data_IF_055886719488
#
_entry.id   IF_055886719488
#
_cell.length_a   1.000
_cell.length_b   1.000
_cell.length_c   1.000
_cell.angle_alpha   90.00
_cell.angle_beta   90.00
_cell.angle_gamma   90.00
#
_symmetry.space_group_name_H-M   'P 1'
#
loop_
_entity.id
_entity.type
_entity.pdbx_description
1 polymer ?
#
# COMPACT_ATOMS: atom_id res chain seq x y z
N UNK A 1 -60.07 -44.66 56.34
CA UNK A 1 -60.90 -45.27 55.80
C UNK A 1 -62.17 -45.51 56.00
N UNK A 2 -62.82 -45.93 56.84
CA UNK A 2 -63.98 -46.31 58.24
C UNK A 2 -64.93 -44.67 58.48
N UNK A 3 -64.07 -43.80 58.64
CA UNK A 3 -64.79 -42.50 59.04
C UNK A 3 -65.51 -41.90 57.84
N UNK A 4 -64.68 -41.82 56.89
CA UNK A 4 -65.19 -41.64 55.61
C UNK A 4 -66.70 -42.46 55.12
N UNK A 5 -66.74 -44.04 54.69
CA UNK A 5 -67.66 -45.08 54.96
C UNK A 5 -68.57 -44.41 55.72
N UNK A 6 -68.37 -44.28 57.26
CA UNK A 6 -69.58 -43.86 57.83
C UNK A 6 -70.80 -42.59 57.46
N UNK A 7 -69.71 -41.59 56.94
CA UNK A 7 -70.48 -40.46 56.21
C UNK A 7 -71.04 -40.59 55.34
N UNK A 8 -71.00 -41.43 54.61
CA UNK A 8 -71.22 -42.06 52.82
C UNK A 8 -73.06 -42.80 52.81
N UNK A 9 -72.96 -43.83 54.13
CA UNK A 9 -74.21 -44.69 54.44
C UNK A 9 -75.25 -43.97 54.69
N UNK A 10 -75.42 -42.94 54.66
CA UNK A 10 -76.63 -42.21 54.88
C UNK A 10 -76.87 -41.35 54.03
N UNK A 11 -76.61 -41.49 52.61
CA UNK A 11 -77.27 -40.94 51.35
C UNK A 11 -77.45 -41.84 50.69
N UNK A 12 -76.69 -43.15 50.49
CA UNK A 12 -76.82 -44.47 49.97
C UNK A 12 -77.83 -45.28 50.33
N UNK A 13 -78.06 -45.26 51.83
CA UNK A 13 -79.36 -45.81 52.47
C UNK A 13 -80.29 -45.07 52.20
N UNK A 14 -80.46 -43.96 51.75
CA UNK A 14 -82.09 -42.55 51.11
C UNK A 14 -82.82 -43.19 49.95
N UNK A 15 -83.59 -42.50 50.26
CA UNK A 15 -84.89 -42.75 48.38
C UNK A 15 -84.04 -42.76 47.46
N UNK A 16 -85.32 -42.67 46.47
CA UNK A 16 -84.38 -42.43 44.65
C UNK A 16 -83.60 -41.04 44.69
N UNK A 17 -84.67 -39.95 45.49
CA UNK A 17 -83.81 -38.62 45.22
C UNK A 17 -82.15 -38.06 46.12
N UNK A 18 -82.21 -38.77 47.15
CA UNK A 18 -80.97 -38.82 48.06
C UNK A 18 -79.81 -39.53 46.68
N UNK A 19 -80.32 -40.50 46.76
CA UNK A 19 -79.42 -41.54 45.46
C UNK A 19 -78.82 -40.71 44.34
N UNK A 20 -79.86 -40.01 43.47
CA UNK A 20 -79.53 -39.18 42.46
C UNK A 20 -78.79 -37.77 42.94
N UNK A 21 -79.06 -37.42 44.42
CA UNK A 21 -78.05 -36.08 44.26
C UNK A 21 -76.65 -36.76 44.87
N UNK A 22 -76.50 -37.50 45.40
CA UNK A 22 -75.04 -38.55 45.66
C UNK A 22 -74.53 -38.57 44.37
N UNK A 23 -74.85 -39.17 43.74
CA UNK A 23 -74.38 -39.47 42.56
C UNK A 23 -74.09 -38.34 41.76
N UNK A 24 -75.03 -37.20 41.43
CA UNK A 24 -74.77 -35.53 40.74
C UNK A 24 -73.42 -34.90 41.63
N UNK A 25 -73.80 -34.78 42.53
CA UNK A 25 -72.79 -34.45 43.22
C UNK A 25 -70.83 -35.28 43.41
N UNK A 26 -71.04 -36.30 43.46
CA UNK A 26 -69.59 -37.04 42.61
C UNK A 26 -69.79 -36.79 41.53
N UNK A 27 -70.25 -36.92 40.44
CA UNK A 27 -70.18 -36.80 38.75
C UNK A 27 -69.19 -35.14 38.92
N UNK A 28 -70.05 -33.93 39.44
CA UNK A 28 -69.46 -32.69 39.73
C UNK A 28 -67.87 -33.10 40.28
N UNK A 29 -68.09 -33.17 41.86
CA UNK A 29 -66.68 -33.79 42.39
C UNK A 29 -65.78 -34.37 40.87
N UNK A 30 -66.19 -35.22 40.54
CA UNK A 30 -65.04 -35.91 39.33
C UNK A 30 -64.95 -34.86 38.13
N UNK A 31 -66.13 -34.09 37.80
CA UNK A 31 -65.97 -33.24 36.38
C UNK A 31 -64.38 -32.34 37.19
N UNK A 32 -64.62 -31.13 38.40
CA UNK A 32 -63.66 -30.65 38.45
C UNK A 32 -62.15 -31.22 39.12
N UNK A 33 -62.42 -32.53 39.37
CA UNK A 33 -60.87 -32.83 39.47
C UNK A 33 -60.42 -33.26 38.18
N UNK A 34 -60.95 -33.83 37.49
CA UNK A 34 -60.56 -33.34 35.40
C UNK A 34 -60.14 -32.61 35.11
N UNK A 35 -60.85 -30.96 35.80
CA UNK A 35 -60.77 -29.46 35.22
C UNK A 35 -59.27 -29.24 35.38
N UNK A 36 -59.48 -29.43 36.63
CA UNK A 36 -58.24 -29.17 37.59
C UNK A 36 -56.73 -29.81 36.78
N UNK A 37 -56.55 -31.02 36.83
CA UNK A 37 -55.81 -31.87 36.79
C UNK A 37 -55.38 -31.53 35.05
N UNK A 38 -55.85 -31.52 34.14
CA UNK A 38 -56.22 -30.96 32.93
C UNK A 38 -55.38 -29.77 33.15
N UNK A 39 -56.18 -29.31 34.06
CA UNK A 39 -55.41 -27.52 33.98
C UNK A 39 -53.97 -27.55 34.51
N UNK A 40 -53.88 -28.24 35.83
CA UNK A 40 -52.37 -28.17 36.39
C UNK A 40 -51.32 -29.35 35.49
N UNK A 41 -51.84 -30.05 34.60
CA UNK A 41 -50.58 -31.08 33.69
C UNK A 41 -50.53 -30.34 32.68
N UNK A 42 -50.91 -28.56 31.87
CA UNK A 42 -51.25 -28.48 30.91
C UNK A 42 -50.16 -27.51 30.65
N UNK A 43 -48.81 -27.35 29.95
CA UNK A 43 -47.87 -26.12 30.51
C UNK A 43 -47.57 -25.31 29.04
N UNK A 44 -47.68 -24.09 29.74
CA UNK A 44 -47.27 -22.90 28.55
C UNK A 44 -46.02 -22.69 28.47
N UNK A 45 -45.73 -22.97 27.11
CA UNK A 45 -44.46 -22.23 26.88
C UNK A 45 -45.14 -21.00 25.36
N UNK A 46 -43.55 -20.04 25.46
CA UNK A 46 -43.48 -19.51 24.00
C UNK A 46 -42.80 -20.01 23.12
N UNK A 47 -43.35 -20.34 21.92
CA UNK A 47 -42.46 -20.25 20.63
C UNK A 47 -42.12 -19.17 19.84
N UNK A 48 -40.47 -18.76 19.61
CA UNK A 48 -40.47 -18.06 18.79
C UNK A 48 -39.77 -18.65 17.05
N UNK A 49 -40.78 -18.33 16.19
CA UNK A 49 -40.12 -18.85 14.88
C UNK A 49 -40.93 -17.66 13.92
N UNK A 50 -39.49 -17.28 13.04
CA UNK A 50 -39.94 -16.65 11.94
C UNK A 50 -40.52 -15.17 12.08
N UNK A 51 -39.57 -15.02 13.30
CA UNK A 51 -40.06 -13.56 14.30
C UNK A 51 -41.41 -13.48 15.03
N UNK A 52 -42.21 -13.96 14.38
CA UNK A 52 -43.31 -14.25 15.25
C UNK A 52 -43.52 -15.05 16.80
N UNK A 53 -43.79 -14.30 18.03
CA UNK A 53 -44.08 -15.23 19.25
C UNK A 53 -45.53 -16.00 19.91
N UNK A 54 -45.94 -17.10 19.75
CA UNK A 54 -46.80 -17.56 20.25
C UNK A 54 -46.78 -18.70 21.56
N UNK A 55 -47.80 -17.84 22.25
CA UNK A 55 -47.94 -19.02 23.68
C UNK A 55 -48.65 -20.24 23.48
N UNK A 56 -48.25 -20.97 22.70
CA UNK A 56 -49.09 -22.67 23.06
C UNK A 56 -48.94 -23.29 24.92
N UNK A 57 -50.44 -23.33 24.85
CA UNK A 57 -50.58 -24.24 25.92
C UNK A 57 -50.39 -26.05 25.45
N UNK A 58 -49.47 -26.59 26.04
CA UNK A 58 -49.33 -28.04 25.64
C UNK A 58 -49.04 -28.98 26.22
N UNK A 59 -49.52 -30.50 26.26
CA UNK A 59 -49.12 -31.58 27.39
C UNK A 59 -47.77 -32.62 26.47
N UNK A 60 -47.17 -32.07 25.53
CA UNK A 60 -45.87 -32.13 25.01
C UNK A 60 -45.04 -32.61 26.23
N UNK A 61 -44.06 -33.91 25.88
CA UNK A 61 -43.06 -33.87 26.95
C UNK A 61 -41.76 -33.59 26.77
N UNK A 62 -41.77 -32.71 24.60
CA UNK A 62 -40.49 -32.12 24.40
C UNK A 62 -40.64 -31.00 23.46
N UNK A 63 -39.38 -30.35 22.99
CA UNK A 63 -39.58 -29.10 22.09
C UNK A 63 -40.07 -29.49 21.06
N UNK A 64 -39.68 -30.80 20.86
CA UNK A 64 -39.94 -31.25 19.43
C UNK A 64 -41.10 -31.58 18.92
N UNK A 65 -41.83 -32.43 20.15
CA UNK A 65 -43.12 -32.73 20.09
C UNK A 65 -44.44 -31.57 20.15
N UNK A 66 -43.97 -30.34 20.67
CA UNK A 66 -44.41 -28.69 20.51
C UNK A 66 -44.77 -28.21 19.20
N UNK A 67 -43.23 -28.61 18.85
CA UNK A 67 -42.81 -28.15 17.30
C UNK A 67 -43.84 -28.50 16.06
N UNK A 68 -44.04 -29.80 16.25
CA UNK A 68 -44.91 -31.27 15.75
C UNK A 68 -46.42 -30.77 16.18
N UNK A 69 -47.18 -30.86 17.28
CA UNK A 69 -48.29 -30.29 17.42
C UNK A 69 -48.51 -28.89 17.09
N UNK A 70 -47.52 -27.90 16.81
CA UNK A 70 -48.02 -26.69 16.01
C UNK A 70 -47.82 -26.82 14.19
N UNK A 71 -47.53 -27.85 13.79
CA UNK A 71 -46.73 -27.65 12.65
C UNK A 71 -45.70 -27.47 12.22
N UNK A 72 -44.93 -26.95 12.77
CA UNK A 72 -43.28 -26.58 12.65
C UNK A 72 -42.81 -27.26 12.10
N UNK A 73 -42.20 -27.38 11.02
CA UNK A 73 -41.38 -28.12 10.29
C UNK A 73 -39.98 -27.31 10.55
N UNK A 74 -39.26 -28.45 10.45
CA UNK A 74 -37.50 -27.75 10.43
C UNK A 74 -36.99 -28.06 8.96
N UNK A 75 -36.03 -26.99 8.36
CA UNK A 75 -35.13 -27.54 7.73
C UNK A 75 -33.95 -28.07 8.08
N UNK A 76 -32.76 -28.79 7.22
CA UNK A 76 -31.69 -29.37 7.47
C UNK A 76 -30.72 -28.96 8.40
N UNK A 77 -30.55 -27.93 8.42
CA UNK A 77 -29.80 -26.90 9.26
C UNK A 77 -30.51 -26.01 10.20
N UNK A 78 -31.60 -26.03 10.66
CA UNK A 78 -32.27 -25.08 11.35
C UNK A 78 -31.95 -25.92 12.81
N UNK A 79 -32.08 -25.22 13.67
CA UNK A 79 -31.82 -25.52 15.33
C UNK A 79 -32.59 -24.68 16.14
N UNK A 80 -33.03 -25.71 16.91
CA UNK A 80 -34.20 -24.97 18.08
C UNK A 80 -33.20 -24.54 19.89
N UNK A 81 -33.14 -23.65 20.59
CA UNK A 81 -32.71 -23.26 21.50
C UNK A 81 -34.32 -23.55 22.38
N UNK A 82 -34.28 -24.28 23.79
CA UNK A 82 -33.45 -25.46 23.49
C UNK A 82 -33.72 -26.44 22.61
N UNK A 83 -32.76 -27.52 22.38
CA UNK A 83 -32.91 -28.60 21.92
C UNK A 83 -34.06 -29.51 21.52
N UNK A 84 -33.98 -29.95 20.37
CA UNK A 84 -35.27 -30.68 20.34
C UNK A 84 -35.80 -31.79 21.12
N UNK A 85 -34.55 -32.47 22.07
CA UNK A 85 -35.09 -33.59 23.04
C UNK A 85 -35.15 -33.07 24.25
N UNK A 86 -34.90 -31.50 24.64
CA UNK A 86 -35.29 -31.23 26.38
C UNK A 86 -36.63 -31.19 26.60
N UNK A 87 -36.87 -31.64 27.36
CA UNK A 87 -38.33 -31.44 28.07
C UNK A 87 -38.52 -30.23 28.58
N UNK A 88 -40.61 -30.05 27.96
CA UNK A 88 -40.85 -28.92 28.47
C UNK A 88 -41.16 -28.53 30.07
N UNK A 89 -41.13 -27.11 30.07
CA UNK A 89 -41.22 -26.53 31.75
C UNK A 89 -42.24 -25.78 31.53
N UNK A 90 -43.07 -25.77 32.22
CA UNK A 90 -43.70 -24.48 32.42
C UNK A 90 -43.29 -22.94 32.49
N UNK A 91 -44.01 -22.14 31.31
CA UNK A 91 -42.81 -20.51 31.23
C UNK A 91 -41.60 -20.90 30.03
N UNK A 92 -41.44 -21.97 29.56
CA UNK A 92 -40.42 -22.43 28.55
C UNK A 92 -40.49 -21.49 27.02
N UNK A 93 -39.34 -20.60 27.37
CA UNK A 93 -39.07 -20.42 25.81
C UNK A 93 -38.47 -21.59 24.56
N UNK A 94 -39.03 -21.19 23.83
CA UNK A 94 -38.55 -22.18 22.36
C UNK A 94 -38.12 -21.02 21.40
N UNK A 95 -37.05 -21.11 21.04
CA UNK A 95 -36.22 -20.20 19.72
C UNK A 95 -36.48 -21.17 18.82
N UNK A 96 -36.98 -20.71 17.43
CA UNK A 96 -36.25 -21.85 16.15
C UNK A 96 -35.65 -20.57 15.45
N UNK A 97 -34.27 -21.23 15.47
CA UNK A 97 -33.35 -20.22 14.30
C UNK A 97 -32.91 -20.77 13.09
N UNK A 98 -33.34 -20.66 12.22
CA UNK A 98 -33.37 -20.95 10.63
C UNK A 98 -32.76 -20.56 9.83
N UNK A 99 -31.86 -21.76 9.40
CA UNK A 99 -30.98 -21.75 8.26
C UNK A 99 -31.01 -20.84 7.22
N UNK A 100 -30.18 -19.95 6.66
CA UNK A 100 -30.04 -19.08 5.57
C UNK A 100 -28.76 -19.53 4.92
N UNK A 101 -28.75 -19.51 3.28
CA UNK A 101 -27.48 -19.40 2.64
C UNK A 101 -26.95 -18.52 2.79
N UNK A 102 -25.50 -18.64 2.89
CA UNK A 102 -24.22 -17.59 3.00
C UNK A 102 -23.43 -17.54 1.98
N UNK A 103 -22.96 -16.79 1.36
CA UNK A 103 -22.29 -16.80 0.30
C UNK A 103 -21.09 -16.39 1.04
N UNK A 104 -19.86 -17.26 1.08
CA UNK A 104 -18.51 -17.69 0.88
C UNK A 104 -17.82 -17.57 0.19
N UNK A 105 -16.73 -16.10 0.07
CA UNK A 105 -15.66 -15.82 -0.94
C UNK A 105 -14.24 -16.43 -0.86
N UNK A 106 -13.53 -17.46 -1.01
CA UNK A 106 -12.00 -17.37 -0.34
C UNK A 106 -10.59 -18.18 -1.70
N UNK A 107 -10.06 -17.90 -1.66
CA UNK A 107 -8.77 -18.45 -2.66
C UNK A 107 -9.89 -17.97 -4.17
N UNK A 108 -10.68 -16.91 -4.56
CA UNK A 108 -10.82 -17.11 -5.66
C UNK A 108 -12.06 -17.36 -5.81
N UNK A 109 -12.55 -18.15 -4.78
CA UNK A 109 -13.68 -19.35 -5.61
C UNK A 109 -14.79 -18.60 -4.42
N UNK A 110 -16.41 -18.47 -4.91
CA UNK A 110 -17.17 -18.53 -4.12
C UNK A 110 -18.38 -19.95 -3.71
N UNK A 111 -18.70 -19.94 -2.36
CA UNK A 111 -19.52 -20.86 -2.14
C UNK A 111 -20.99 -20.49 -1.37
N UNK A 112 -21.98 -21.28 -1.48
CA UNK A 112 -22.89 -21.32 -0.64
C UNK A 112 -22.97 -22.49 0.55
N UNK A 113 -23.20 -21.91 1.42
CA UNK A 113 -23.10 -22.41 2.83
C UNK A 113 -24.27 -22.53 3.55
N UNK A 114 -25.39 -23.43 3.69
CA UNK A 114 -26.42 -23.27 4.71
C UNK A 114 -26.08 -23.49 5.97
N UNK A 115 -26.54 -22.63 6.70
CA UNK A 115 -26.73 -22.06 7.91
C UNK A 115 -27.48 -21.98 8.84
N UNK A 116 -27.86 -21.90 10.25
CA UNK A 116 -28.14 -20.90 11.32
C UNK A 116 -27.61 -19.88 11.25
N UNK A 117 -27.99 -18.84 12.08
CA UNK A 117 -27.21 -17.53 12.49
C UNK A 117 -26.17 -17.97 13.97
N UNK A 118 -24.97 -17.86 13.32
CA UNK A 118 -23.70 -18.34 13.82
C UNK A 118 -22.73 -17.28 13.35
N UNK A 119 -21.77 -17.37 14.68
CA UNK A 119 -20.42 -16.65 14.04
C UNK A 119 -19.72 -16.87 13.14
N UNK A 120 -19.18 -15.97 11.94
CA UNK A 120 -18.74 -15.87 11.19
C UNK A 120 -17.59 -16.41 11.20
N UNK A 121 -16.58 -16.84 12.45
CA UNK A 121 -15.53 -18.09 12.83
C UNK A 121 -16.12 -19.60 12.77
N UNK A 122 -17.49 -19.32 12.72
CA UNK A 122 -17.87 -21.17 12.76
C UNK A 122 -18.43 -21.29 11.69
N UNK A 123 -19.17 -20.51 10.98
CA UNK A 123 -19.29 -20.69 9.09
C UNK A 123 -17.80 -20.87 8.83
N UNK A 124 -16.75 -20.34 8.84
CA UNK A 124 -15.53 -20.63 8.01
C UNK A 124 -14.60 -22.00 8.83
N UNK A 125 -15.24 -22.22 9.63
CA UNK A 125 -14.89 -23.65 9.97
C UNK A 125 -15.55 -24.53 9.27
N UNK A 126 -16.97 -24.50 9.31
CA UNK A 126 -17.77 -25.55 8.89
C UNK A 126 -17.78 -25.45 7.16
N UNK A 127 -17.37 -24.38 6.60
CA UNK A 127 -16.61 -24.37 5.42
C UNK A 127 -15.52 -24.75 4.88
N UNK A 128 -14.84 -25.45 5.68
CA UNK A 128 -13.42 -25.78 5.44
C UNK A 128 -12.32 -24.47 5.50
N UNK A 129 -12.33 -23.78 5.46
CA UNK A 129 -11.72 -22.40 5.33
C UNK A 129 -10.90 -22.03 6.69
N UNK A 130 -9.50 -22.54 6.69
CA UNK A 130 -8.50 -22.37 7.62
C UNK A 130 -7.85 -20.65 6.99
N UNK A 131 -7.65 -19.89 8.00
CA UNK A 131 -6.98 -18.77 8.27
C UNK A 131 -6.11 -18.68 8.28
N UNK A 132 -4.71 -18.07 7.95
CA UNK A 132 -3.65 -17.72 8.42
C UNK A 132 -3.57 -16.72 9.21
N UNK A 133 -2.84 -15.81 10.15
CA UNK A 133 -2.87 -14.75 11.28
C UNK A 133 -2.82 -13.52 10.64
N UNK A 134 -2.79 -13.34 9.19
CA UNK A 134 -2.80 -12.10 8.48
C UNK A 134 -4.16 -11.70 7.63
N UNK A 135 -4.57 -13.18 7.43
CA UNK A 135 -5.98 -12.87 6.44
C UNK A 135 -6.93 -11.96 7.51
N UNK A 136 -7.95 -11.46 6.55
CA UNK A 136 -8.55 -10.63 6.89
C UNK A 136 -10.05 -11.36 6.23
N UNK A 137 -11.15 -11.28 7.57
CA UNK A 137 -12.82 -11.61 7.01
C UNK A 137 -13.51 -10.10 6.80
N UNK A 138 -14.08 -10.14 6.14
CA UNK A 138 -15.41 -9.15 6.41
C UNK A 138 -16.85 -10.26 5.86
N UNK A 139 -17.73 -9.92 7.32
CA UNK A 139 -17.91 -9.57 8.13
C UNK A 139 -17.23 -9.93 9.17
N UNK A 140 -16.69 -9.45 10.39
CA UNK A 140 -15.69 -9.90 11.52
C UNK A 140 -16.10 -11.05 11.92
N UNK A 141 -15.12 -11.95 12.49
CA UNK A 141 -15.09 -13.28 12.88
C UNK A 141 -16.28 -13.87 14.09
N UNK A 142 -16.48 -12.69 14.85
CA UNK A 142 -17.53 -12.58 15.45
C UNK A 142 -18.66 -12.23 15.65
N UNK A 143 -18.73 -11.63 14.69
CA UNK A 143 -20.16 -10.87 13.95
C UNK A 143 -20.90 -12.25 13.91
N UNK A 144 -22.67 -12.06 14.30
CA UNK A 144 -23.65 -12.49 13.74
C UNK A 144 -23.67 -12.80 12.92
N UNK A 145 -24.15 -13.87 11.99
CA UNK A 145 -24.43 -13.94 10.56
C UNK A 145 -26.21 -13.34 10.34
N UNK A 146 -26.38 -12.82 9.23
CA UNK A 146 -27.97 -12.79 9.12
C UNK A 146 -27.94 -13.01 7.92
N UNK A 147 -29.36 -13.16 7.72
CA UNK A 147 -30.00 -13.44 6.17
C UNK A 147 -29.73 -12.82 5.08
N UNK A 148 -28.70 -13.09 3.96
CA UNK A 148 -28.26 -11.78 3.22
C UNK A 148 -26.94 -11.54 3.22
N UNK A 149 -26.32 -11.87 4.16
CA UNK A 149 -24.84 -11.65 4.49
C UNK A 149 -24.06 -12.32 3.37
N UNK A 150 -22.89 -11.79 3.20
CA UNK A 150 -21.80 -12.61 2.34
C UNK A 150 -20.39 -12.35 2.99
N UNK A 151 -19.64 -13.25 3.39
CA UNK A 151 -18.43 -13.63 3.68
C UNK A 151 -17.71 -13.63 2.94
N UNK A 152 -16.49 -12.43 2.97
CA UNK A 152 -15.30 -12.56 2.50
C UNK A 152 -13.87 -12.87 3.10
N UNK A 153 -13.13 -13.92 2.30
CA UNK A 153 -11.77 -13.70 3.38
C UNK A 153 -10.65 -13.16 2.13
N UNK A 154 -10.02 -11.92 2.65
CA UNK A 154 -8.98 -11.83 1.77
C UNK A 154 -7.34 -12.31 2.36
N UNK A 155 -6.93 -13.30 1.53
CA UNK A 155 -5.68 -14.01 1.81
C UNK A 155 -4.57 -12.79 1.60
N UNK A 156 -3.79 -12.74 3.00
CA UNK A 156 -2.58 -11.74 2.58
C UNK A 156 -1.40 -12.06 3.14
N UNK A 157 -0.42 -11.94 2.70
CA UNK A 157 1.00 -12.42 2.70
C UNK A 157 1.77 -11.67 2.79
N UNK A 158 3.53 -11.92 3.43
CA UNK A 158 4.82 -10.91 3.25
C UNK A 158 5.56 -11.51 2.80
N UNK A 159 5.82 -11.21 1.72
CA UNK A 159 7.66 -11.44 1.30
C UNK A 159 8.40 -10.42 1.21
N UNK A 160 9.55 -10.25 1.93
CA UNK A 160 11.15 -9.77 2.11
C UNK A 160 11.90 -9.74 1.12
N UNK A 161 12.07 -9.50 0.15
CA UNK A 161 12.88 -9.42 -0.68
C UNK A 161 13.83 -7.87 -0.67
N UNK A 162 15.05 -8.75 -1.36
CA UNK A 162 16.10 -7.91 -1.70
C UNK A 162 16.11 -6.65 -2.70
N UNK A 163 16.44 -5.62 -3.15
CA UNK A 163 16.71 -5.03 -3.94
C UNK A 163 18.05 -3.84 -3.86
N UNK A 164 19.51 -4.28 -5.13
CA UNK A 164 20.04 -3.63 -5.03
C UNK A 164 19.90 -2.40 -5.88
N UNK A 165 20.81 -1.02 -5.18
CA UNK A 165 20.65 0.43 -6.46
C UNK A 165 21.74 0.79 -5.89
N UNK A 166 22.21 1.96 -6.93
CA UNK A 166 23.42 2.91 -6.66
C UNK A 166 23.34 3.91 -5.90
N UNK A 167 24.33 4.33 -5.18
CA UNK A 167 24.49 5.62 -4.82
C UNK A 167 25.37 6.20 -5.19
N UNK A 168 24.65 7.65 -5.52
CA UNK A 168 25.52 8.26 -6.48
C UNK A 168 26.53 9.09 -5.21
N UNK A 169 27.84 9.09 -6.42
CA UNK A 169 28.95 9.64 -5.37
C UNK A 169 29.07 11.49 -5.62
N UNK A 170 29.64 11.79 -4.39
CA UNK A 170 29.59 13.60 -4.46
C UNK A 170 30.92 13.72 -5.29
N UNK A 171 31.61 15.19 -5.73
CA UNK A 171 32.17 15.98 -6.44
C UNK A 171 33.15 16.99 -5.27
N UNK A 172 34.13 16.61 -4.70
CA UNK A 172 35.45 17.24 -4.19
C UNK A 172 36.51 18.12 -4.63
N UNK A 173 36.19 19.24 -5.10
CA UNK A 173 37.32 20.45 -5.03
C UNK A 173 38.13 20.45 -4.21
N UNK A 174 39.34 20.46 -4.79
CA UNK A 174 40.95 20.85 -4.17
C UNK A 174 41.49 21.70 -4.59
N UNK A 175 41.95 23.02 -4.16
CA UNK A 175 42.93 23.54 -4.64
C UNK A 175 44.86 23.25 -5.26
N UNK A 176 44.78 23.45 -6.35
CA UNK A 176 46.51 23.45 -7.07
C UNK A 176 47.02 24.31 -7.30
N UNK A 177 48.01 24.51 -6.27
CA UNK A 177 48.86 25.85 -6.94
C UNK A 177 49.91 25.19 -7.73
N UNK A 178 49.81 24.68 -8.37
CA UNK A 178 50.80 23.96 -9.57
C UNK A 178 50.13 23.78 -10.92
N UNK A 179 48.55 24.24 -10.84
CA UNK A 179 47.78 24.59 -12.40
C UNK A 179 47.44 25.68 -12.35
N UNK A 180 47.37 26.24 -13.75
CA UNK A 180 46.61 27.67 -13.93
C UNK A 180 45.41 27.62 -13.99
N UNK A 181 45.02 28.55 -13.09
CA UNK A 181 43.53 28.85 -13.23
C UNK A 181 42.56 29.07 -13.90
N UNK A 182 41.73 27.94 -13.80
CA UNK A 182 40.45 27.96 -14.74
C UNK A 182 40.71 26.34 -15.61
N UNK A 183 42.15 26.02 -15.20
CA UNK A 183 42.39 24.22 -15.60
C UNK A 183 41.85 23.49 -15.09
N UNK A 184 41.82 22.33 -14.66
CA UNK A 184 40.97 21.26 -13.50
C UNK A 184 41.74 20.24 -14.20
N UNK A 185 41.76 19.22 -13.28
CA UNK A 185 42.18 17.78 -13.56
C UNK A 185 41.79 16.88 -12.75
N UNK A 186 41.27 16.01 -13.36
CA UNK A 186 40.75 15.39 -12.10
C UNK A 186 41.94 14.02 -11.76
N UNK A 187 41.84 14.18 -10.21
CA UNK A 187 42.92 13.65 -9.39
C UNK A 187 42.42 12.21 -8.94
N UNK A 188 41.27 11.94 -8.67
CA UNK A 188 40.64 10.65 -8.21
C UNK A 188 38.98 10.83 -8.73
N UNK A 189 39.21 9.77 -9.95
CA UNK A 189 37.61 9.25 -10.36
C UNK A 189 37.03 8.90 -9.17
N UNK A 190 35.52 9.44 -9.32
CA UNK A 190 34.20 9.07 -8.38
C UNK A 190 34.02 7.63 -8.66
N UNK A 191 33.73 6.62 -7.13
CA UNK A 191 32.80 5.51 -8.02
C UNK A 191 31.27 5.75 -7.08
N UNK A 192 30.45 4.70 -8.19
CA UNK A 192 29.12 4.56 -7.30
C UNK A 192 29.20 3.74 -6.40
N UNK A 193 28.56 3.78 -5.04
CA UNK A 193 28.11 2.63 -4.28
C UNK A 193 27.16 2.31 -4.53
N UNK A 194 26.69 1.22 -3.58
CA UNK A 194 25.52 -0.01 -3.96
C UNK A 194 25.22 0.06 -2.61
N UNK A 195 24.21 0.49 -2.79
CA UNK A 195 22.99 -0.26 -1.46
C UNK A 195 21.75 -1.64 -1.59
N UNK A 196 21.79 -1.97 -0.70
CA UNK A 196 21.05 -3.26 -0.44
C UNK A 196 19.57 -2.86 0.42
N UNK A 197 18.36 -2.56 -0.19
CA UNK A 197 17.40 -2.36 0.29
C UNK A 197 16.54 -3.70 0.65
N UNK A 198 16.15 -4.21 1.86
CA UNK A 198 15.36 -4.91 2.43
C UNK A 198 13.95 -4.27 2.08
N UNK A 199 13.16 -4.84 1.14
CA UNK A 199 11.92 -4.39 1.10
C UNK A 199 10.86 -5.53 1.45
N UNK A 200 9.87 -4.94 2.30
CA UNK A 200 8.83 -6.30 2.96
C UNK A 200 7.28 -5.85 1.43
N UNK A 201 7.20 -6.84 0.94
CA UNK A 201 6.00 -6.57 -0.16
C UNK A 201 4.67 -7.19 0.52
N UNK A 202 3.44 -6.83 0.98
CA UNK A 202 2.46 -7.11 1.20
C UNK A 202 1.51 -7.42 -0.01
N UNK A 203 1.04 -9.00 0.23
CA UNK A 203 0.24 -9.30 -0.94
C UNK A 203 -1.42 -9.53 -0.48
N UNK A 204 -2.57 -9.62 -1.09
CA UNK A 204 -3.95 -9.50 -1.03
C UNK A 204 -4.17 -10.14 -2.33
N UNK A 205 -4.63 -11.88 -1.81
CA UNK A 205 -5.08 -12.41 -2.80
C UNK A 205 -4.17 -12.39 -4.15
N UNK A 206 -3.33 -12.76 -3.74
CA UNK A 206 -1.45 -12.62 -4.51
C UNK A 206 -1.39 -11.61 -5.38
N UNK A 207 -1.96 -10.33 -5.44
CA UNK A 207 -1.74 -9.21 -6.08
C UNK A 207 -1.02 -8.86 -4.76
N UNK A 208 -0.07 -7.64 -5.63
CA UNK A 208 0.74 -6.75 -4.36
C UNK A 208 -0.13 -5.20 -4.69
N UNK A 209 -0.23 -5.12 -3.00
CA UNK A 209 -1.07 -3.95 -2.28
C UNK A 209 0.18 -2.89 -1.97
N UNK A 210 1.03 -3.27 -1.40
CA UNK A 210 2.16 -2.16 -0.50
C UNK A 210 3.59 -2.72 -0.52
N UNK A 211 4.77 -1.83 -0.48
CA UNK A 211 5.42 -2.07 -0.39
C UNK A 211 6.36 -1.28 0.62
N UNK A 212 6.98 -1.53 1.36
CA UNK A 212 7.65 -0.92 2.65
C UNK A 212 9.47 -1.42 2.31
N UNK A 213 10.51 -0.25 2.51
CA UNK A 213 11.67 -0.51 2.91
C UNK A 213 11.65 -0.68 4.51
N UNK A 214 11.91 -1.92 4.57
CA UNK A 214 12.26 -2.16 6.46
C UNK A 214 13.84 -2.52 6.60
N UNK A 215 14.90 -2.25 6.02
CA UNK A 215 16.28 -2.08 6.24
C UNK A 215 17.09 -1.74 4.82
N UNK A 216 17.96 -1.10 5.29
CA UNK A 216 19.27 -0.53 4.91
C UNK A 216 20.35 -0.90 4.64
N UNK A 217 21.35 -1.37 4.13
CA UNK A 217 22.66 -2.01 3.78
C UNK A 217 23.34 -1.38 2.90
N UNK A 218 24.64 -0.50 3.06
CA UNK A 218 25.45 -0.04 2.40
C UNK A 218 26.74 -0.92 1.76
N UNK A 219 26.55 -2.15 0.61
CA UNK A 219 27.34 -2.85 0.41
C UNK A 219 28.37 -2.35 0.41
N UNK A 220 28.74 -1.30 -1.01
CA UNK A 220 29.81 -0.68 -1.22
C UNK A 220 29.79 0.68 -1.24
N UNK A 221 30.24 1.55 -0.62
CA UNK A 221 30.61 2.91 0.02
C UNK A 221 30.89 3.67 -1.23
N UNK A 222 30.22 4.82 -1.92
CA UNK A 222 30.27 5.59 -2.70
C UNK A 222 31.83 6.25 -2.50
N UNK A 223 32.93 6.65 -3.82
CA UNK A 223 33.84 6.97 -3.85
C UNK A 223 34.06 8.55 -4.13
N UNK A 224 33.86 9.10 -3.51
CA UNK A 224 34.02 11.13 -3.92
C UNK A 224 34.81 11.18 -5.10
N UNK A 225 34.84 11.68 -6.42
CA UNK A 225 35.55 12.33 -7.16
C UNK A 225 36.27 13.26 -6.66
N UNK A 226 36.99 13.61 -7.07
CA UNK A 226 38.36 14.74 -6.66
C UNK A 226 38.85 15.55 -8.14
N UNK A 227 38.54 16.76 -7.95
CA UNK A 227 39.09 18.08 -9.05
C UNK A 227 39.80 18.71 -8.41
N UNK A 228 40.98 18.63 -9.27
CA UNK A 228 42.06 19.65 -8.78
C UNK A 228 41.89 21.07 -9.32
N UNK A 229 41.51 22.38 -8.67
CA UNK A 229 41.80 23.63 -9.09
C UNK A 229 43.09 24.46 -9.49
N UNK A 230 43.09 24.52 -10.52
CA UNK A 230 44.30 25.44 -10.44
C UNK A 230 44.04 27.46 -9.87
N UNK A 231 45.25 27.34 -9.25
CA UNK A 231 45.34 28.71 -8.32
C UNK A 231 46.21 29.50 -8.72
N UNK A 232 47.17 29.06 -9.49
CA UNK A 232 48.13 30.30 -10.44
C UNK A 232 47.70 31.25 -10.98
N UNK A 233 47.61 32.58 -11.21
CA UNK A 233 46.78 33.80 -11.96
C UNK A 233 48.15 35.08 -12.54
N UNK A 234 49.30 33.97 -12.32
CA UNK A 234 50.46 34.76 -13.07
C UNK A 234 51.32 33.89 -13.77
N UNK A 235 51.36 34.59 -14.92
CA UNK A 235 52.02 33.48 -15.92
C UNK A 235 53.33 34.53 -16.79
N UNK A 236 54.11 33.63 -17.20
CA UNK A 236 55.66 34.21 -18.00
C UNK A 236 55.70 33.25 -19.66
N UNK A 237 55.24 34.08 -20.34
CA UNK A 237 55.46 33.34 -21.71
C UNK A 237 55.76 34.61 -22.50
N UNK A 238 56.78 33.97 -23.52
CA UNK A 238 56.95 35.34 -24.95
C UNK A 238 57.98 35.89 -23.87
N UNK A 239 58.31 36.08 -23.17
CA UNK A 239 58.97 37.36 -22.89
C UNK A 239 58.04 37.97 -21.52
N UNK A 240 57.29 37.61 -21.52
CA UNK A 240 55.98 39.31 -21.11
C UNK A 240 55.60 38.32 -19.74
N UNK A 241 55.52 38.89 -18.83
CA UNK A 241 54.51 38.29 -17.67
C UNK A 241 52.87 38.99 -17.33
N UNK A 242 52.31 38.32 -16.92
CA UNK A 242 50.70 39.09 -16.98
C UNK A 242 50.07 38.03 -16.08
N UNK A 243 48.82 39.02 -15.62
CA UNK A 243 47.92 38.52 -14.66
C UNK A 243 46.92 37.73 -15.64
N UNK A 244 46.36 36.95 -15.07
CA UNK A 244 44.96 36.26 -15.90
C UNK A 244 43.88 36.15 -14.57
N UNK A 245 42.33 35.98 -15.09
CA UNK A 245 41.43 35.84 -14.23
C UNK A 245 41.31 34.18 -14.89
N UNK A 246 41.65 33.68 -15.77
CA UNK A 246 41.35 31.98 -16.28
C UNK A 246 42.23 31.74 -17.61
N UNK A 247 42.75 30.70 -17.56
CA UNK A 247 43.28 30.40 -19.10
C UNK A 247 41.81 28.91 -19.60
N UNK A 248 41.95 28.88 -20.97
CA UNK A 248 41.35 28.20 -21.06
C UNK A 248 42.07 27.11 -22.31
N UNK A 249 41.80 25.70 -22.67
CA UNK A 249 42.73 24.91 -23.59
C UNK A 249 41.68 25.21 -24.86
N UNK A 250 41.60 26.20 -25.65
CA UNK A 250 41.34 26.06 -27.01
C UNK A 250 41.79 25.63 -28.52
N UNK A 251 40.96 24.99 -29.21
CA UNK A 251 41.06 24.76 -30.39
C UNK A 251 41.71 26.36 -31.23
N UNK A 252 42.77 26.75 -32.01
CA UNK A 252 42.75 27.70 -32.36
C UNK A 252 43.32 27.02 -33.98
N UNK A 253 42.16 27.79 -34.86
CA UNK A 253 42.64 28.08 -35.56
C UNK A 253 42.93 29.83 -36.09
N UNK A 254 43.20 29.54 -37.68
CA UNK A 254 43.59 31.11 -37.99
C UNK A 254 43.01 31.61 -39.56
N UNK A 255 42.71 32.81 -39.60
CA UNK A 255 42.53 33.21 -41.01
C UNK A 255 43.24 34.59 -41.28
N UNK A 256 42.75 35.21 -42.42
CA UNK A 256 43.33 36.22 -42.88
C UNK A 256 42.52 37.13 -43.61
N UNK A 257 42.72 37.93 -44.38
CA UNK A 257 41.84 39.61 -45.62
C UNK A 257 40.47 38.50 -45.56
N UNK A 258 39.61 38.79 -45.74
CA UNK A 258 38.54 38.51 -46.26
C UNK A 258 38.02 40.03 -46.88
N UNK A 259 38.73 40.77 -46.80
CA UNK A 259 38.06 42.29 -47.34
C UNK A 259 36.54 42.87 -46.27
N UNK A 260 36.55 41.96 -45.34
CA UNK A 260 35.60 42.36 -43.91
C UNK A 260 36.04 43.16 -43.29
N UNK A 261 35.27 43.96 -42.76
CA UNK A 261 35.65 44.52 -41.12
C UNK A 261 34.97 43.41 -40.19
N UNK A 262 36.01 43.16 -38.94
CA UNK A 262 35.41 42.49 -37.43
C UNK A 262 34.11 43.03 -37.18
N UNK A 263 33.62 41.92 -36.38
CA UNK A 263 32.21 42.16 -35.87
C UNK A 263 32.22 43.02 -35.19
N UNK A 264 33.22 43.94 -34.62
CA UNK A 264 33.14 45.05 -33.85
C UNK A 264 33.40 46.83 -34.70
N UNK A 265 33.66 46.51 -35.59
CA UNK A 265 33.83 47.48 -37.28
C UNK A 265 35.32 47.80 -37.05
N UNK A 266 36.47 47.47 -36.86
CA UNK A 266 37.60 47.35 -36.88
C UNK A 266 37.90 46.89 -38.15
N UNK A 267 39.02 47.45 -38.79
CA UNK A 267 39.71 46.44 -40.28
C UNK A 267 40.75 45.66 -39.35
N UNK A 268 40.24 43.86 -39.73
CA UNK A 268 41.38 43.37 -39.12
C UNK A 268 43.10 43.25 -39.12
N UNK A 269 43.40 42.93 -38.01
CA UNK A 269 45.06 43.07 -38.15
C UNK A 269 45.79 42.30 -36.91
N UNK A 270 46.96 41.82 -36.96
CA UNK A 270 47.27 40.66 -35.89
C UNK A 270 46.98 41.33 -34.91
N UNK A 271 47.18 40.62 -33.66
CA UNK A 271 46.79 40.63 -32.44
C UNK A 271 44.88 40.60 -32.10
N UNK A 272 44.28 40.41 -33.83
CA UNK A 272 42.60 40.66 -33.23
C UNK A 272 42.52 39.03 -33.42
N UNK A 273 41.28 38.89 -32.81
CA UNK A 273 41.01 37.26 -32.83
C UNK A 273 39.07 37.05 -33.15
N UNK A 274 39.32 36.00 -33.62
CA UNK A 274 37.71 35.87 -33.59
C UNK A 274 37.04 34.77 -32.70
N UNK A 275 35.66 34.67 -31.61
CA UNK A 275 35.79 34.51 -30.66
C UNK A 275 34.23 33.69 -30.31
N UNK A 276 33.89 33.08 -29.40
CA UNK A 276 32.31 32.54 -29.35
C UNK A 276 31.81 33.99 -28.15
N UNK A 277 31.04 34.66 -28.36
CA UNK A 277 31.07 35.96 -27.65
C UNK A 277 30.56 35.41 -25.66
N UNK A 278 29.83 34.26 -25.76
CA UNK A 278 29.21 33.45 -24.64
C UNK A 278 30.69 33.28 -23.85
N UNK A 279 31.61 32.53 -24.55
CA UNK A 279 32.70 31.88 -23.91
C UNK A 279 33.77 33.03 -23.93
N UNK A 280 34.22 34.14 -24.27
CA UNK A 280 35.52 34.58 -24.12
C UNK A 280 34.35 36.28 -24.77
N UNK A 281 34.35 37.13 -23.80
CA UNK A 281 33.09 38.26 -24.45
C UNK A 281 34.05 39.34 -24.73
N UNK A 282 33.42 40.00 -26.19
CA UNK A 282 34.17 40.83 -26.81
C UNK A 282 34.91 42.02 -26.13
N UNK A 283 35.95 42.95 -26.72
CA UNK A 283 36.92 43.57 -25.95
C UNK A 283 38.24 43.32 -24.73
N UNK A 284 37.21 41.93 -25.06
CA UNK A 284 38.31 41.48 -24.07
C UNK A 284 39.77 40.97 -24.16
N UNK A 285 40.86 41.15 -22.72
CA UNK A 285 42.17 41.05 -23.60
C UNK A 285 42.78 39.59 -23.70
N UNK A 286 43.54 38.93 -24.10
CA UNK A 286 44.11 37.92 -24.20
C UNK A 286 45.77 37.80 -24.26
N UNK A 287 45.90 36.42 -23.54
CA UNK A 287 47.35 36.07 -24.28
C UNK A 287 46.76 34.50 -25.07
N UNK A 288 47.32 34.11 -26.08
CA UNK A 288 47.20 33.09 -26.70
C UNK A 288 48.55 32.64 -27.11
N UNK A 289 49.13 31.64 -26.40
CA UNK A 289 49.93 30.42 -26.93
C UNK A 289 50.47 30.37 -28.09
N UNK A 290 51.92 30.97 -28.18
CA UNK A 290 52.32 30.86 -29.52
C UNK A 290 52.21 31.89 -30.77
N UNK A 291 51.04 32.89 -30.28
CA UNK A 291 50.49 34.02 -30.69
C UNK A 291 50.83 35.10 -30.40
N UNK A 292 50.47 35.45 -28.94
CA UNK A 292 51.12 36.50 -28.32
C UNK A 292 49.90 37.13 -27.56
N UNK A 293 50.12 38.13 -27.39
CA UNK A 293 48.96 39.56 -27.25
C UNK A 293 47.61 39.49 -28.35
N UNK A 294 45.80 39.33 -27.87
CA UNK A 294 45.14 39.43 -28.34
C UNK A 294 44.05 40.22 -27.40
N UNK A 295 42.97 40.77 -28.90
CA UNK A 295 41.80 41.33 -28.47
C UNK A 295 40.32 40.76 -28.87
N UNK A 296 39.77 40.20 -28.79
CA UNK A 296 38.30 39.52 -28.98
C UNK A 296 38.07 41.40 -29.95
N UNK A 297 37.75 40.67 -31.11
CA UNK A 297 37.20 41.90 -32.08
C UNK A 297 36.63 41.25 -32.42
N UNK A 298 36.07 39.98 -33.03
CA UNK A 298 35.51 39.54 -34.33
C UNK A 298 34.58 38.35 -33.56
N UNK A 299 33.67 37.48 -34.56
CA UNK A 299 32.60 36.27 -34.51
C UNK A 299 32.37 35.43 -35.43
N UNK A 300 32.88 34.62 -35.85
CA UNK A 300 32.62 33.88 -36.82
C UNK A 300 31.30 33.15 -36.68
N UNK A 301 30.53 32.30 -37.34
CA UNK A 301 29.41 31.05 -37.67
C UNK A 301 30.33 29.84 -37.29
N UNK A 302 31.10 29.41 -37.55
CA UNK A 302 31.85 28.33 -37.08
C UNK A 302 33.04 28.31 -36.21
N UNK A 303 32.66 29.55 -35.02
CA UNK A 303 33.81 29.73 -33.92
C UNK A 303 32.51 29.75 -32.64
N UNK A 304 32.91 28.63 -32.16
CA UNK A 304 31.34 28.28 -30.55
C UNK A 304 32.28 27.52 -30.02
N UNK A 305 32.25 27.52 -28.42
CA UNK A 305 32.52 27.14 -27.47
C UNK A 305 33.98 27.47 -27.56
N UNK A 306 34.55 26.48 -27.37
CA UNK A 306 36.25 26.65 -26.66
C UNK A 306 36.81 26.31 -27.92
N UNK A 307 36.92 27.52 -29.09
CA UNK A 307 37.22 27.45 -30.70
C UNK A 307 37.76 28.93 -30.48
N UNK A 308 38.83 29.50 -31.13
CA UNK A 308 38.91 30.59 -31.55
C UNK A 308 39.68 30.93 -32.91
N UNK A 309 39.52 32.29 -33.36
CA UNK A 309 40.42 32.24 -34.57
C UNK A 309 41.21 33.24 -35.02
N UNK A 310 42.82 32.92 -35.46
CA UNK A 310 43.76 34.25 -34.77
C UNK A 310 43.76 34.67 -36.30
N UNK A 311 43.91 36.24 -36.06
CA UNK A 311 44.05 36.93 -37.65
C UNK A 311 45.48 36.86 -38.36
N UNK A 312 45.88 36.51 -39.02
CA UNK A 312 47.04 36.49 -39.97
C UNK A 312 47.39 37.49 -41.05
N UNK A 313 48.17 38.17 -41.26
CA UNK A 313 48.27 39.16 -42.37
C UNK A 313 48.25 38.31 -43.72
N UNK A 314 48.81 37.11 -43.63
CA UNK A 314 48.91 36.13 -44.97
C UNK A 314 48.38 34.83 -44.69
N UNK A 315 47.87 34.32 -46.23
CA UNK A 315 47.60 33.05 -45.86
C UNK A 315 48.37 32.07 -45.93
N UNK A 316 49.62 32.26 -46.04
CA UNK A 316 50.94 31.45 -45.87
C UNK A 316 51.27 31.56 -44.49
N UNK A 317 51.07 32.42 -43.49
CA UNK A 317 50.91 32.56 -42.04
C UNK A 317 49.64 31.59 -41.36
N UNK A 318 48.69 31.62 -42.10
CA UNK A 318 47.58 30.97 -41.34
C UNK A 318 47.51 29.93 -42.05
N UNK A 319 47.65 29.20 -43.10
CA UNK A 319 48.23 28.22 -43.18
C UNK A 319 49.69 27.00 -42.55
N UNK A 320 50.59 28.22 -41.85
CA UNK A 320 51.78 27.92 -41.35
C UNK A 320 51.46 27.14 -39.84
N UNK A 321 50.48 28.59 -39.25
CA UNK A 321 49.70 28.37 -37.79
C UNK A 321 49.16 26.75 -37.92
N UNK A 322 48.13 26.62 -38.97
CA UNK A 322 46.76 25.39 -39.28
C UNK A 322 46.13 25.08 -38.03
N UNK A 323 45.37 24.12 -37.28
CA UNK A 323 44.95 23.76 -36.50
C UNK A 323 45.34 23.35 -35.37
N UNK A 324 45.51 23.36 -34.49
CA UNK A 324 45.76 22.96 -32.85
C UNK A 324 45.58 23.47 -31.66
N UNK A 325 45.47 22.69 -30.48
CA UNK A 325 45.34 22.98 -29.23
C UNK A 325 46.02 24.13 -28.76
N UNK A 326 45.83 25.18 -28.18
CA UNK A 326 46.64 26.07 -27.07
C UNK A 326 45.78 26.55 -26.06
N UNK A 327 46.87 27.44 -25.05
CA UNK A 327 46.48 27.59 -23.95
C UNK A 327 46.02 29.14 -24.20
N UNK A 328 44.81 30.09 -24.15
CA UNK A 328 43.89 31.04 -23.81
C UNK A 328 44.02 31.95 -22.26
N UNK A 329 45.10 32.79 -22.57
CA UNK A 329 44.85 33.32 -21.32
C UNK A 329 43.76 34.47 -21.45
N UNK A 330 42.61 34.69 -20.29
CA UNK A 330 41.87 35.95 -20.34
C UNK A 330 42.25 36.90 -19.30
N UNK A 331 42.83 37.78 -19.72
CA UNK A 331 43.97 39.05 -19.00
C UNK A 331 43.04 39.30 -17.78
N UNK A 332 43.38 40.81 -16.80
CA UNK A 332 42.89 41.00 -16.03
C UNK A 332 42.36 42.44 -16.78
#
# INVERSE_FOLDING_TARGET
>A
MEAILRGINPWLAGGPKKKALFAAVLALVLTLLLAVGYHALRKHVTVLVDGQRMVVGTFAGTVGEVLSQQGIVLGEKDVTLPALNTVIDEGMEITVRRAFPVAVTADGQTREVLTPPVEVANLLEQAGIALSPLDRVQPGLEEELQPGDRVVVTRVTTKDISETRELSYTTEKRDDNTLERGIRKIVRRGQKGLEKLLIRVTYEDGREVKREVVGREVVKQPVSQLIAMGTISLASRGGHTFRFREVRVMEATAYTHTGNTTYTGVYPQVGMVAVDPAVIPLAQKLYVEGYGYAVARDIGSAIKGDRIDLFMETAKEALRWGRKKVKVYVLE
#
